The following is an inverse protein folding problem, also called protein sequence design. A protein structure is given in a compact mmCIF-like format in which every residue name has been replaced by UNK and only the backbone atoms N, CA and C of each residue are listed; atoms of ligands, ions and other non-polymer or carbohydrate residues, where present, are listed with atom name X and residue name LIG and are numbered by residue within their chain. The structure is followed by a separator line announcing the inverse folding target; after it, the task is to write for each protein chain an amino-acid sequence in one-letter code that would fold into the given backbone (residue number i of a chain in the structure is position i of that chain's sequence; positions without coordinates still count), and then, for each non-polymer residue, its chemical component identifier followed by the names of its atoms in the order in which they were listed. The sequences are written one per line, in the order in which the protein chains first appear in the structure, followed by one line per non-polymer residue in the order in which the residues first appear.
data_IF_656619215855
#
_entry.id   IF_656619215855
#
_cell.length_a   1.000
_cell.length_b   1.000
_cell.length_c   1.000
_cell.angle_alpha   90.00
_cell.angle_beta   90.00
_cell.angle_gamma   90.00
#
_symmetry.space_group_name_H-M   'P 1'
#
loop_
_entity.id
_entity.type
_entity.pdbx_description
1 polymer ?
#
# COMPACT_ATOMS: atom_id res chain seq x y z
N UNK A 1 -21.68 -42.24 -23.88
CA UNK A 1 -21.08 -41.47 -23.90
C UNK A 1 -21.13 -40.11 -23.98
N UNK A 2 -21.84 -39.55 -23.51
CA UNK A 2 -22.81 -37.94 -23.97
C UNK A 2 -22.54 -37.09 -22.54
N UNK A 3 -22.17 -37.82 -21.28
CA UNK A 3 -21.86 -37.09 -19.94
C UNK A 3 -20.62 -36.65 -20.02
N UNK A 4 -19.32 -37.46 -20.34
CA UNK A 4 -18.18 -37.09 -20.07
C UNK A 4 -17.36 -35.79 -20.76
N UNK A 5 -18.32 -35.74 -21.82
CA UNK A 5 -18.00 -34.30 -23.12
C UNK A 5 -18.61 -32.97 -22.46
N UNK A 6 -19.99 -33.44 -21.57
CA UNK A 6 -20.79 -32.06 -20.85
C UNK A 6 -19.59 -31.45 -19.45
N UNK A 7 -18.75 -32.43 -18.77
CA UNK A 7 -18.24 -32.43 -17.40
C UNK A 7 -17.16 -31.72 -18.26
N UNK A 8 -16.50 -32.08 -19.64
CA UNK A 8 -15.32 -31.42 -19.86
C UNK A 8 -15.63 -30.05 -20.51
N UNK A 9 -16.42 -30.20 -20.82
CA UNK A 9 -17.13 -28.55 -21.48
C UNK A 9 -17.01 -27.50 -20.09
N UNK A 10 -17.65 -28.17 -18.63
CA UNK A 10 -18.13 -27.25 -17.69
C UNK A 10 -16.76 -27.03 -17.10
N UNK A 11 -15.86 -28.35 -16.82
CA UNK A 11 -14.42 -27.80 -16.37
C UNK A 11 -13.64 -26.76 -16.92
N UNK A 12 -13.87 -26.86 -18.25
CA UNK A 12 -13.16 -26.00 -19.55
C UNK A 12 -13.71 -24.25 -19.11
N UNK A 13 -15.00 -24.10 -18.56
CA UNK A 13 -15.33 -22.49 -18.90
C UNK A 13 -15.19 -22.22 -17.53
N UNK A 14 -14.90 -23.17 -16.23
CA UNK A 14 -14.33 -22.75 -15.13
C UNK A 14 -13.09 -22.35 -15.03
N UNK A 15 -12.78 -23.06 -15.43
CA UNK A 15 -11.02 -22.57 -15.79
C UNK A 15 -11.36 -21.15 -16.64
N UNK A 16 -11.40 -20.98 -17.34
CA UNK A 16 -11.49 -19.55 -17.65
C UNK A 16 -12.41 -18.51 -17.16
N UNK A 17 -13.18 -19.27 -16.24
CA UNK A 17 -13.49 -17.78 -15.41
C UNK A 17 -12.69 -17.33 -14.34
N UNK A 18 -12.18 -18.44 -14.06
CA UNK A 18 -11.08 -18.33 -12.75
C UNK A 18 -10.05 -17.43 -12.73
N UNK A 19 -9.56 -18.03 -13.89
CA UNK A 19 -8.29 -17.32 -15.24
C UNK A 19 -8.80 -15.48 -15.54
N UNK A 20 -10.09 -15.25 -15.55
CA UNK A 20 -10.50 -13.92 -16.28
C UNK A 20 -10.81 -12.88 -15.25
N UNK A 21 -11.03 -13.88 -13.82
CA UNK A 21 -11.21 -12.34 -12.51
C UNK A 21 -9.48 -11.87 -12.87
N UNK A 22 -9.64 -10.51 -12.98
CA UNK A 22 -8.48 -9.06 -12.51
C UNK A 22 -8.28 -10.04 -11.21
N UNK A 23 -6.62 -10.15 -11.10
CA UNK A 23 -5.72 -10.61 -9.83
C UNK A 23 -6.12 -9.05 -8.98
N UNK A 24 -6.81 -9.02 -8.18
CA UNK A 24 -7.18 -7.60 -7.25
C UNK A 24 -5.43 -7.48 -6.53
N UNK A 25 -4.59 -6.54 -7.19
CA UNK A 25 -3.55 -5.46 -7.23
C UNK A 25 -4.14 -5.23 -5.85
N UNK A 26 -4.24 -5.79 -4.79
CA UNK A 26 -3.98 -4.39 -3.55
C UNK A 26 -3.17 -4.06 -3.41
N UNK A 27 -4.08 -2.31 -3.94
CA UNK A 27 -3.13 -1.04 -3.48
C UNK A 27 -2.21 -1.28 -2.43
N UNK A 28 -0.65 -1.06 -2.89
CA UNK A 28 0.23 -1.19 -1.46
C UNK A 28 -0.27 -0.41 -0.26
N UNK A 29 -0.78 -0.84 0.83
CA UNK A 29 -1.10 0.37 1.62
C UNK A 29 -0.10 0.93 2.51
N UNK A 30 -0.05 2.21 1.44
CA UNK A 30 1.26 2.48 1.98
C UNK A 30 1.15 3.91 3.18
N UNK A 31 1.60 3.51 4.30
CA UNK A 31 1.62 4.34 5.58
C UNK A 31 2.26 5.69 5.64
N UNK A 32 1.61 6.46 5.46
CA UNK A 32 2.44 8.13 5.24
C UNK A 32 2.17 8.38 6.86
N UNK A 33 3.57 9.10 7.16
CA UNK A 33 3.85 9.56 8.50
C UNK A 33 4.52 10.74 8.68
N UNK A 34 3.72 11.86 8.91
CA UNK A 34 4.57 13.41 8.84
C UNK A 34 4.36 13.33 10.40
N UNK A 35 6.28 13.90 10.88
CA UNK A 35 6.19 14.21 12.19
C UNK A 35 6.89 15.30 11.90
N UNK A 36 6.23 16.56 13.52
CA UNK A 36 6.96 18.05 12.99
C UNK A 36 7.31 18.17 14.66
N UNK A 37 8.34 18.50 14.61
CA UNK A 37 9.05 18.95 16.05
C UNK A 37 9.89 19.69 15.37
N UNK A 38 11.00 20.69 16.63
CA UNK A 38 12.37 20.76 16.57
C UNK A 38 13.22 20.35 16.11
N UNK A 39 13.56 18.94 16.67
CA UNK A 39 14.21 17.80 16.01
C UNK A 39 13.69 16.38 15.17
N UNK A 40 14.41 16.03 14.12
CA UNK A 40 13.87 14.23 13.65
C UNK A 40 14.07 13.38 15.12
N UNK A 41 13.61 12.52 14.26
CA UNK A 41 13.23 11.11 15.04
C UNK A 41 13.23 10.03 14.54
N UNK A 42 14.99 9.79 15.17
CA UNK A 42 15.62 8.78 14.90
C UNK A 42 15.05 7.35 14.71
N UNK A 43 14.52 7.05 15.69
CA UNK A 43 13.82 5.76 15.90
C UNK A 43 12.44 5.66 14.19
N UNK A 44 11.57 7.27 14.59
CA UNK A 44 10.66 6.88 13.17
C UNK A 44 11.53 7.04 11.65
N UNK A 45 12.62 7.37 11.61
CA UNK A 45 13.99 7.42 10.67
C UNK A 45 14.33 5.79 10.24
N UNK A 46 14.50 5.39 11.07
CA UNK A 46 15.33 4.05 11.08
C UNK A 46 14.13 3.50 11.08
N UNK A 47 12.75 3.06 11.61
CA UNK A 47 12.36 2.72 11.55
C UNK A 47 11.25 2.64 9.37
N UNK A 48 11.95 3.70 9.38
CA UNK A 48 11.20 3.83 7.60
C UNK A 48 12.64 3.44 6.81
N UNK A 49 13.83 3.19 7.31
CA UNK A 49 14.61 2.53 6.74
C UNK A 49 15.36 1.30 6.11
N UNK A 50 14.82 0.91 7.78
CA UNK A 50 15.47 -0.28 8.09
C UNK A 50 14.49 -1.51 8.39
N UNK A 51 12.83 -1.09 9.31
CA UNK A 51 12.42 -1.90 9.23
C UNK A 51 11.35 -3.43 7.97
N UNK A 52 11.29 -4.45 8.07
CA UNK A 52 10.41 -5.00 7.22
C UNK A 52 9.60 -4.82 6.25
N UNK A 53 9.22 -4.06 6.71
CA UNK A 53 7.87 -3.05 5.78
C UNK A 53 8.50 -1.43 5.68
N UNK A 54 9.70 -1.35 5.28
CA UNK A 54 10.32 -0.04 5.41
C UNK A 54 9.35 0.07 3.86
N UNK A 55 9.43 -0.40 3.04
CA UNK A 55 8.89 -0.06 1.36
C UNK A 55 7.27 0.33 1.69
N UNK A 56 6.51 -0.07 2.88
CA UNK A 56 5.18 0.49 3.19
C UNK A 56 5.06 1.94 4.27
N UNK A 57 6.26 2.36 4.65
CA UNK A 57 6.35 4.03 5.16
C UNK A 57 6.76 4.72 4.78
N UNK A 58 6.02 6.09 4.31
CA UNK A 58 6.69 6.78 3.76
C UNK A 58 6.80 7.80 5.11
N UNK A 59 7.88 8.42 5.46
CA UNK A 59 8.50 9.16 6.56
C UNK A 59 8.63 10.56 5.73
N UNK A 60 7.79 11.81 6.68
CA UNK A 60 8.71 12.89 6.10
C UNK A 60 8.84 13.64 7.41
N UNK A 61 9.76 14.23 7.97
CA UNK A 61 10.40 14.88 8.66
C UNK A 61 9.63 17.00 8.67
N UNK A 62 9.15 17.02 9.36
CA UNK A 62 8.97 18.65 8.87
C UNK A 62 9.43 19.84 10.01
N UNK A 63 10.86 20.10 9.89
CA UNK A 63 11.38 21.33 11.29
C UNK A 63 10.47 22.27 11.25
N UNK A 64 9.67 22.44 12.30
CA UNK A 64 8.72 23.75 13.53
C UNK A 64 9.78 25.01 13.14
N UNK A 65 10.55 24.34 13.30
CA UNK A 65 11.55 26.31 13.21
C UNK A 65 11.30 27.14 11.80
N UNK A 66 11.49 25.87 10.78
CA UNK A 66 12.15 26.65 9.42
C UNK A 66 10.65 26.57 9.03
N UNK A 67 9.78 26.95 9.18
CA UNK A 67 8.53 27.30 8.75
C UNK A 67 6.84 27.05 9.57
N UNK A 68 6.50 28.41 10.25
CA UNK A 68 5.23 28.30 10.44
C UNK A 68 4.62 27.35 9.23
N UNK A 69 3.25 27.38 10.56
CA UNK A 69 2.23 25.79 9.73
C UNK A 69 2.10 26.45 8.32
N UNK A 70 3.01 25.09 7.14
CA UNK A 70 2.74 25.09 5.90
C UNK A 70 1.56 25.01 5.86
N UNK A 71 1.41 25.14 4.40
CA UNK A 71 -0.27 25.16 3.75
C UNK A 71 -0.62 23.12 3.33
N UNK A 72 0.46 23.10 2.89
CA UNK A 72 0.62 21.55 3.08
C UNK A 72 -0.21 20.80 4.35
N UNK A 73 0.12 21.25 5.46
CA UNK A 73 -0.25 20.92 6.76
C UNK A 73 -1.54 21.04 7.40
N UNK A 74 -1.81 21.89 6.22
CA UNK A 74 -3.51 22.96 6.54
C UNK A 74 -4.04 22.05 6.37
N UNK A 75 -3.78 21.58 4.76
CA UNK A 75 -4.89 20.39 4.06
C UNK A 75 -4.58 19.14 4.55
N UNK A 76 -4.02 18.99 5.65
CA UNK A 76 -4.15 17.17 6.16
C UNK A 76 -4.52 17.58 7.81
N UNK A 77 -5.26 18.68 7.90
CA UNK A 77 -6.24 18.37 8.86
C UNK A 77 -7.64 18.19 8.27
#
# INVERSE_FOLDING_TARGET
MRFGKVCLLVLSVLIMLAVAMPAVSANEQVTKVTYISYSANDALQTASETNDHSDLIEYTFIDYSDSGISQEMINAS
#
